data_IF_266781448792
#
_entry.id   IF_266781448792
#
_cell.length_a   1.000
_cell.length_b   1.000
_cell.length_c   1.000
_cell.angle_alpha   90.00
_cell.angle_beta   90.00
_cell.angle_gamma   90.00
#
_symmetry.space_group_name_H-M   'P 1'
#
loop_
_entity.id
_entity.type
_entity.pdbx_description
1 polymer ?
#
# COMPACT_ATOMS: atom_id res chain seq x y z
N UNK A 1 1.51 -14.89 9.11
CA UNK A 1 2.24 -14.02 10.01
C UNK A 1 1.41 -12.48 9.73
N UNK A 2 0.44 -12.53 10.95
CA UNK A 2 -0.38 -11.33 11.02
C UNK A 2 0.05 -9.87 10.92
N UNK A 3 -0.25 -8.79 10.31
CA UNK A 3 0.38 -7.84 10.08
C UNK A 3 -0.82 -6.78 10.48
N UNK A 4 -0.34 -5.56 11.30
CA UNK A 4 -1.28 -4.76 11.66
C UNK A 4 -0.35 -3.12 11.86
N UNK A 5 -1.26 -2.02 11.29
CA UNK A 5 -0.76 -0.49 11.14
C UNK A 5 -1.58 -0.19 12.20
N UNK A 6 -0.28 0.94 13.12
CA UNK A 6 -0.84 1.57 14.16
C UNK A 6 -1.42 2.96 13.13
N UNK A 7 -2.38 3.79 13.76
CA UNK A 7 -2.73 4.79 12.74
C UNK A 7 -2.91 6.21 14.11
N UNK A 8 -2.35 7.07 13.11
CA UNK A 8 -2.58 8.39 14.13
C UNK A 8 -4.23 9.14 14.25
N UNK A 9 -4.11 9.80 14.71
CA UNK A 9 -5.55 10.93 14.63
C UNK A 9 -6.00 11.32 13.51
N UNK A 10 -5.04 11.25 12.35
CA UNK A 10 -5.55 12.02 10.96
C UNK A 10 -5.62 10.49 9.84
N UNK A 11 -5.65 9.51 10.01
CA UNK A 11 -5.43 8.30 9.94
C UNK A 11 -3.98 7.69 8.88
N UNK A 12 -3.20 8.44 9.45
CA UNK A 12 -1.43 8.20 8.50
C UNK A 12 -1.05 6.97 9.19
N UNK A 13 -0.43 6.31 8.54
CA UNK A 13 0.09 5.08 9.48
C UNK A 13 1.67 5.42 10.58
N UNK A 14 1.96 5.31 11.36
CA UNK A 14 2.94 5.80 11.88
C UNK A 14 3.79 4.55 12.64
N UNK A 15 3.34 3.03 12.80
CA UNK A 15 4.03 2.24 12.67
C UNK A 15 3.60 0.94 11.99
N UNK A 16 4.16 -0.14 11.40
CA UNK A 16 3.62 -1.27 11.23
C UNK A 16 4.49 -2.55 11.83
N UNK A 17 3.97 -3.29 12.47
CA UNK A 17 4.21 -4.63 13.44
C UNK A 17 3.75 -5.65 12.85
N UNK A 18 4.24 -6.68 13.07
CA UNK A 18 4.12 -8.11 13.21
C UNK A 18 3.48 -9.15 14.20
N UNK A 19 1.72 -9.45 13.88
CA UNK A 19 1.52 -10.68 15.34
C UNK A 19 2.07 -11.60 14.53
N UNK A 20 1.29 -12.82 15.35
CA UNK A 20 1.57 -14.34 15.72
C UNK A 20 0.28 -14.18 14.50
N UNK A 21 0.25 -15.91 14.24
CA UNK A 21 -0.79 -16.24 13.06
C UNK A 21 -2.60 -16.52 13.95
N UNK A 22 -2.40 -16.48 14.88
CA UNK A 22 -3.08 -16.65 16.32
C UNK A 22 -4.37 -15.26 16.50
N UNK A 23 -3.08 -14.15 15.99
CA UNK A 23 -3.96 -13.28 15.87
C UNK A 23 -4.78 -12.09 14.71
N UNK A 24 -4.55 -13.16 14.24
CA UNK A 24 -5.16 -12.46 12.53
C UNK A 24 -7.11 -12.68 12.52
N UNK A 25 -7.13 -11.26 12.23
CA UNK A 25 -8.53 -11.07 12.91
C UNK A 25 -8.75 -10.02 14.03
N UNK A 26 -8.11 -10.22 14.83
CA UNK A 26 -8.05 -9.29 15.95
C UNK A 26 -7.29 -8.13 16.38
N UNK A 27 -7.70 -7.34 15.43
CA UNK A 27 -7.68 -5.76 15.02
C UNK A 27 -8.36 -4.82 16.20
N UNK A 28 -9.39 -5.63 16.08
CA UNK A 28 -10.48 -4.25 17.36
C UNK A 28 -9.83 -5.14 18.42
N UNK A 29 -9.43 -6.29 18.86
CA UNK A 29 -8.82 -6.84 20.44
C UNK A 29 -7.85 -5.84 20.49
N UNK A 30 -6.57 -5.46 19.49
CA UNK A 30 -5.20 -5.60 19.80
C UNK A 30 -6.08 -3.55 19.62
N UNK A 31 -6.71 -2.99 19.06
CA UNK A 31 -6.81 -1.42 19.54
C UNK A 31 -7.79 -1.34 20.67
N UNK A 32 -8.38 -2.16 21.24
CA UNK A 32 -8.95 -1.96 22.63
C UNK A 32 -8.49 -2.53 23.88
N UNK A 33 -7.38 -3.06 23.49
CA UNK A 33 -6.33 -3.83 24.76
C UNK A 33 -5.35 -2.33 24.66
N UNK A 34 -4.64 -1.40 23.83
CA UNK A 34 -3.67 -0.71 23.70
C UNK A 34 -4.39 0.94 23.94
N UNK A 35 -5.33 1.02 23.37
CA UNK A 35 -6.13 2.16 23.44
C UNK A 35 -5.84 3.30 21.89
N UNK A 36 -4.94 2.56 20.99
CA UNK A 36 -4.46 2.87 20.27
C UNK A 36 -5.35 2.67 18.72
N UNK A 37 -5.41 2.90 17.65
CA UNK A 37 -6.22 2.55 16.50
C UNK A 37 -5.14 1.36 15.69
N UNK A 38 -5.68 -0.03 15.60
CA UNK A 38 -4.56 -0.67 14.48
C UNK A 38 -5.97 -1.17 13.45
N UNK A 39 -5.25 -1.00 12.18
CA UNK A 39 -5.87 -2.13 10.67
C UNK A 39 -5.11 -2.93 10.54
N UNK A 40 -5.55 -3.99 10.65
CA UNK A 40 -4.59 -5.17 9.88
C UNK A 40 -4.65 -5.17 8.58
N UNK A 41 -3.13 -6.08 8.19
CA UNK A 41 -2.71 -5.71 6.69
C UNK A 41 -2.27 -6.74 6.50
N UNK A 42 -2.30 -7.15 4.69
CA UNK A 42 -1.19 -8.53 4.63
C UNK A 42 -0.28 -8.07 3.42
N UNK A 43 1.10 -8.76 4.16
CA UNK A 43 2.16 -8.17 3.50
C UNK A 43 2.25 -8.66 1.86
N UNK A 44 1.34 -9.48 1.65
CA UNK A 44 1.32 -10.60 0.34
C UNK A 44 -0.26 -9.62 -0.73
N UNK A 45 -0.44 -8.27 -0.06
CA UNK A 45 -1.89 -7.96 -0.89
C UNK A 45 -0.63 -6.40 -1.26
N UNK A 46 -1.25 -6.85 -2.50
CA UNK A 46 -0.77 -5.14 -3.26
C UNK A 46 -2.07 -5.00 -4.53
N UNK A 47 -2.69 -3.77 -4.57
CA UNK A 47 -3.59 -3.59 -5.77
C UNK A 47 -4.43 -4.42 -5.46
N UNK A 48 -5.60 -4.78 -4.23
CA UNK A 48 -6.50 -5.29 -4.36
C UNK A 48 -6.49 -6.77 -4.69
N UNK A 49 -5.27 -7.62 -4.48
CA UNK A 49 -5.26 -8.73 -5.06
C UNK A 49 -3.96 -9.66 -3.96
N UNK A 50 -4.50 -10.24 -3.39
CA UNK A 50 -3.25 -11.43 -2.33
C UNK A 50 -2.56 -12.29 -3.23
N UNK A 51 -1.19 -12.11 -3.07
CA UNK A 51 -0.50 -13.30 -4.12
C UNK A 51 0.11 -14.42 -3.06
N UNK A 52 0.80 -15.53 -3.47
CA UNK A 52 1.94 -16.30 -2.91
C UNK A 52 2.40 -16.62 -3.85
N UNK A 53 4.04 -16.29 -3.77
CA UNK A 53 4.71 -17.48 -4.57
C UNK A 53 4.92 -16.31 -6.27
N UNK A 54 4.28 -15.30 -6.11
CA UNK A 54 4.07 -14.01 -7.18
C UNK A 54 3.12 -14.11 -7.91
N UNK A 55 2.49 -15.24 -7.71
CA UNK A 55 1.47 -15.49 -8.60
C UNK A 55 0.20 -15.14 -6.96
N UNK A 56 -1.57 -14.19 -8.15
CA UNK A 56 -2.48 -14.27 -7.17
C UNK A 56 -2.49 -15.55 -6.62
N UNK A 57 -3.25 -15.54 -5.66
CA UNK A 57 -3.63 -16.97 -4.48
C UNK A 57 -4.82 -17.27 -4.84
N UNK A 58 -4.97 -18.54 -4.48
CA UNK A 58 -6.20 -19.51 -4.82
C UNK A 58 -7.42 -18.77 -3.56
N UNK A 59 -7.05 -18.56 -2.40
CA UNK A 59 -7.61 -18.23 -1.77
C UNK A 59 -7.09 -16.00 -1.58
N UNK A 60 -8.75 -15.73 -1.81
CA UNK A 60 -8.29 -13.83 -2.00
C UNK A 60 -9.09 -13.51 -0.76
N UNK A 61 -9.53 -13.98 0.70
CA UNK A 61 -10.12 -13.94 1.46
C UNK A 61 -8.92 -12.74 2.81
N UNK A 62 -7.76 -12.75 2.14
CA UNK A 62 -6.59 -12.69 2.67
C UNK A 62 -6.17 -11.14 2.40
N UNK A 63 -6.76 -10.58 1.14
CA UNK A 63 -6.45 -9.32 0.47
C UNK A 63 -7.03 -8.63 1.53
N UNK A 64 -6.46 -7.92 2.37
CA UNK A 64 -6.68 -6.96 3.36
C UNK A 64 -6.53 -5.52 2.86
N UNK A 65 -7.65 -4.43 3.25
CA UNK A 65 -6.92 -2.95 2.21
C UNK A 65 -6.18 -2.83 1.47
N UNK A 66 -6.54 -3.21 0.28
CA UNK A 66 -6.30 -3.14 -1.10
C UNK A 66 -4.76 -2.88 -1.11
N UNK A 67 -3.94 -2.86 -0.25
CA UNK A 67 -2.61 -2.74 -0.28
C UNK A 67 -2.01 -2.68 1.07
N UNK A 68 -0.75 -3.24 1.16
CA UNK A 68 0.15 -3.37 2.32
C UNK A 68 0.11 -1.97 2.94
N UNK A 69 0.13 -2.00 4.36
CA UNK A 69 0.33 -0.33 4.94
C UNK A 69 2.53 -0.24 4.97
N UNK A 70 2.60 0.38 4.87
CA UNK A 70 3.52 1.57 4.58
C UNK A 70 3.55 2.44 6.04
N UNK A 71 4.65 2.90 6.85
CA UNK A 71 5.24 4.02 7.36
C UNK A 71 4.35 5.46 6.23
N UNK A 72 3.68 6.22 6.78
CA UNK A 72 3.40 7.45 6.20
C UNK A 72 2.23 7.21 5.64
N UNK A 73 1.65 5.80 4.90
CA UNK A 73 0.49 6.01 4.30
C UNK A 73 -0.85 6.17 5.00
N UNK A 74 -2.02 6.73 4.01
CA UNK A 74 -2.65 7.13 4.87
C UNK A 74 -3.74 6.28 4.57
N UNK A 75 -4.74 5.83 5.92
CA UNK A 75 -5.64 4.78 5.53
C UNK A 75 -7.14 5.52 5.02
N UNK A 76 -7.64 5.53 4.07
CA UNK A 76 -8.69 5.56 3.75
C UNK A 76 -9.79 4.43 4.15
N UNK A 77 -11.00 5.32 4.41
CA UNK A 77 -12.20 3.79 5.53
C UNK A 77 -13.07 3.89 4.09
N UNK A 78 -13.24 4.73 3.48
CA UNK A 78 -14.53 4.29 2.39
C UNK A 78 -13.55 3.76 1.57
N UNK A 79 -12.85 3.55 0.79
CA UNK A 79 -12.03 2.34 0.14
C UNK A 79 -11.60 1.10 0.52
N UNK A 80 -11.77 1.07 1.65
CA UNK A 80 -10.75 0.32 2.75
C UNK A 80 -9.26 0.25 2.18
N UNK A 81 -8.60 0.84 1.99
CA UNK A 81 -7.03 1.10 1.45
C UNK A 81 -6.19 1.61 2.31
N UNK A 82 -5.16 1.34 1.96
CA UNK A 82 -3.99 1.92 2.53
C UNK A 82 -3.33 2.61 0.98
N UNK A 83 -3.06 4.25 0.93
CA UNK A 83 -2.91 4.35 0.38
C UNK A 83 -1.53 5.34 0.62
N UNK A 84 -0.52 5.00 -0.65
CA UNK A 84 0.85 5.72 0.05
C UNK A 84 0.95 7.06 -0.37
N UNK A 85 1.57 7.61 0.06
CA UNK A 85 2.13 8.79 0.16
C UNK A 85 2.23 9.32 -1.46
N UNK A 86 1.61 10.22 -2.46
CA UNK A 86 1.32 11.13 -3.36
C UNK A 86 3.26 11.07 -4.09
N UNK A 87 3.46 10.30 -4.87
CA UNK A 87 4.99 10.39 -5.65
C UNK A 87 5.09 11.98 -5.77
N UNK A 88 4.29 12.04 -6.61
CA UNK A 88 4.37 13.55 -7.46
C UNK A 88 2.64 14.44 -8.09
N UNK A 89 2.87 15.46 -7.85
CA UNK A 89 1.45 16.23 -8.09
C UNK A 89 0.38 15.82 -9.44
N UNK A 90 1.57 15.40 -10.30
CA UNK A 90 1.21 14.85 -12.16
C UNK A 90 0.29 13.78 -11.61
N UNK A 91 0.83 12.68 -10.97
CA UNK A 91 0.23 11.41 -10.54
C UNK A 91 -1.48 11.27 -10.55
N UNK A 92 -2.31 10.08 -10.71
CA UNK A 92 -3.18 9.93 -10.54
C UNK A 92 -3.75 9.04 -9.61
N UNK A 93 -4.57 8.98 -8.72
CA UNK A 93 -5.05 7.61 -8.08
C UNK A 93 -5.93 7.10 -8.89
N UNK A 94 -5.72 5.67 -8.75
CA UNK A 94 -6.25 3.97 -9.63
C UNK A 94 -6.87 4.26 -8.54
N UNK A 95 -8.32 4.39 -8.98
CA UNK A 95 -9.59 3.98 -7.55
C UNK A 95 -9.51 2.63 -7.27
N UNK A 96 -9.53 1.46 -7.95
CA UNK A 96 -9.40 0.10 -7.88
C UNK A 96 -7.96 -0.26 -7.21
N UNK A 97 -7.20 0.22 -7.62
CA UNK A 97 -5.82 -0.62 -6.59
C UNK A 97 -5.82 0.34 -5.65
N UNK A 98 -5.94 1.58 -5.38
CA UNK A 98 -5.43 2.62 -4.51
C UNK A 98 -4.31 3.09 -4.12
N UNK A 99 -3.36 2.76 -5.70
CA UNK A 99 -2.29 2.90 -6.00
C UNK A 99 -2.15 4.13 -6.83
N UNK A 100 -0.53 4.96 -6.88
CA UNK A 100 -0.55 6.07 -8.00
C UNK A 100 -0.16 5.83 -9.14
N UNK A 101 -0.62 6.09 -10.29
CA UNK A 101 -0.21 5.63 -11.61
C UNK A 101 0.02 6.94 -12.18
N UNK A 102 1.62 6.92 -12.84
CA UNK A 102 1.77 8.14 -13.85
C UNK A 102 1.10 8.24 -14.70
N UNK A 103 0.37 9.75 -15.09
CA UNK A 103 0.00 9.90 -16.61
C UNK A 103 0.61 9.89 -17.95
N UNK A 104 1.63 9.44 -17.62
CA UNK A 104 2.72 8.87 -18.99
C UNK A 104 3.01 7.32 -18.66
N UNK A 105 2.93 6.64 -19.77
CA UNK A 105 3.70 5.39 -19.61
C UNK A 105 4.72 4.96 -19.04
N UNK A 106 5.44 4.23 -18.22
CA UNK A 106 7.33 4.05 -18.38
C UNK A 106 7.21 3.31 -19.71
N UNK A 107 8.23 3.61 -20.43
CA UNK A 107 9.00 3.26 -21.14
C UNK A 107 9.39 1.63 -21.60
N UNK A 108 9.02 1.02 -22.38
CA UNK A 108 9.05 -0.47 -22.28
C UNK A 108 10.45 -0.73 -23.23
N UNK A 109 11.70 0.19 -23.62
CA UNK A 109 12.78 -0.18 -24.07
C UNK A 109 13.83 -0.53 -23.61
N UNK A 110 13.40 -1.40 -22.09
CA UNK A 110 14.65 -2.03 -21.16
C UNK A 110 16.10 -1.05 -20.97
N UNK A 111 15.40 0.52 -21.24
CA UNK A 111 16.20 1.34 -20.27
C UNK A 111 15.76 1.64 -19.10
N UNK A 112 16.74 2.51 -18.27
CA UNK A 112 16.19 2.80 -16.65
C UNK A 112 16.20 4.52 -17.07
N UNK A 113 14.34 4.62 -16.47
CA UNK A 113 13.87 6.16 -16.54
C UNK A 113 13.51 6.63 -14.78
N UNK A 114 13.83 7.81 -15.10
CA UNK A 114 13.38 8.65 -13.93
C UNK A 114 12.23 9.60 -14.08
N UNK A 115 10.96 10.10 -13.25
CA UNK A 115 10.55 10.54 -13.50
C UNK A 115 10.39 12.00 -13.23
N UNK A 116 10.10 13.46 -14.68
CA UNK A 116 10.03 14.31 -14.38
C UNK A 116 9.21 15.28 -14.36
N UNK A 117 8.93 15.98 -13.21
CA UNK A 117 7.35 16.44 -13.03
C UNK A 117 7.45 17.67 -13.44
N UNK A 118 8.20 18.70 -13.85
CA UNK A 118 7.70 19.79 -14.40
C UNK A 118 7.47 19.53 -15.94
N UNK A 119 7.51 18.50 -16.69
CA UNK A 119 7.42 18.01 -18.47
C UNK A 119 6.93 16.66 -17.69
N UNK A 120 5.85 16.36 -16.97
CA UNK A 120 5.10 15.40 -17.05
C UNK A 120 5.82 14.18 -18.07
N UNK A 121 6.93 13.88 -17.99
CA UNK A 121 7.51 12.97 -18.76
C UNK A 121 8.26 11.87 -18.12
N UNK A 122 8.95 10.87 -18.73
CA UNK A 122 9.99 9.82 -18.49
C UNK A 122 11.40 10.29 -19.01
N UNK A 123 12.38 10.82 -17.89
CA UNK A 123 13.93 10.71 -18.32
C UNK A 123 14.78 9.61 -18.05
N UNK A 124 15.38 9.43 -19.37
CA UNK A 124 16.48 8.42 -19.40
C UNK A 124 17.32 8.69 -18.31
N UNK A 125 17.90 7.60 -17.33
CA UNK A 125 18.57 7.72 -16.48
C UNK A 125 19.91 6.52 -16.93
N UNK A 126 21.03 7.13 -16.85
CA UNK A 126 22.37 6.64 -17.30
C UNK A 126 22.77 5.90 -15.72
N UNK A 127 22.50 4.50 -15.72
CA UNK A 127 23.13 3.24 -14.34
C UNK A 127 24.97 3.47 -14.64
N UNK A 128 25.36 4.50 -14.34
CA UNK A 128 27.45 4.51 -14.22
C UNK A 128 27.62 3.30 -13.58
#
# INVERSE_FOLDING_TARGET
MAHFAKLDKNNVVIFVTVGRNEDDGKEAELTARTGDVYKQTSYNTRGGVHYTDNAPSADQSKAFRKNYAGLGYTYDEQRDAFIPPKPYASWVLNETSCLWDAPVAYPDDGKFYSWNEETTSWVEVNVA
#
